data_IF_769844021856
#
_entry.id   IF_769844021856
#
_cell.length_a   1.000
_cell.length_b   1.000
_cell.length_c   1.000
_cell.angle_alpha   90.00
_cell.angle_beta   90.00
_cell.angle_gamma   90.00
#
_symmetry.space_group_name_H-M   'P 1'
#
loop_
_entity.id
_entity.type
_entity.pdbx_description
1 polymer ?
#
# COMPACT_ATOMS: atom_id res chain seq x y z
N UNK A 1 -7.66 -29.45 18.41
CA UNK A 1 -6.86 -29.84 17.53
C UNK A 1 -7.51 -29.03 16.61
N UNK A 2 -8.66 -28.59 16.14
CA UNK A 2 -8.56 -28.06 15.00
C UNK A 2 -8.16 -26.78 15.00
N UNK A 3 -8.64 -26.47 16.25
CA UNK A 3 -8.66 -24.94 16.23
C UNK A 3 -6.97 -24.34 16.44
N UNK A 4 -5.72 -25.06 17.18
CA UNK A 4 -4.39 -24.68 16.96
C UNK A 4 -3.82 -24.69 15.22
N UNK A 5 -4.55 -25.33 14.72
CA UNK A 5 -4.20 -25.21 13.17
C UNK A 5 -4.63 -23.83 12.23
N UNK A 6 -5.70 -23.04 13.43
CA UNK A 6 -5.85 -22.18 12.70
C UNK A 6 -5.51 -20.60 13.04
N UNK A 7 -4.80 -20.83 14.24
CA UNK A 7 -3.93 -19.61 14.73
C UNK A 7 -2.79 -20.27 13.99
N UNK A 8 -2.33 -21.31 13.46
CA UNK A 8 -0.90 -21.28 12.89
C UNK A 8 -1.02 -20.96 11.25
N UNK A 9 -2.29 -20.59 11.25
CA UNK A 9 -2.65 -20.41 9.33
C UNK A 9 -2.46 -18.70 9.85
N UNK A 10 -3.34 -17.51 10.63
CA UNK A 10 -2.63 -16.45 10.94
C UNK A 10 -1.16 -16.44 11.07
N UNK A 11 -0.36 -17.26 12.10
CA UNK A 11 0.99 -16.64 11.90
C UNK A 11 1.88 -17.12 10.89
N UNK A 12 1.53 -18.04 10.16
CA UNK A 12 2.10 -18.10 8.81
C UNK A 12 2.06 -16.84 8.01
N UNK A 13 0.45 -16.50 7.66
CA UNK A 13 0.39 -15.43 6.67
C UNK A 13 1.43 -14.03 7.25
N UNK A 14 1.53 -13.91 8.70
CA UNK A 14 2.51 -12.99 9.27
C UNK A 14 3.80 -12.70 9.38
N UNK A 15 4.34 -14.43 8.36
CA UNK A 15 5.64 -14.25 8.85
C UNK A 15 6.48 -13.87 7.73
N UNK A 16 5.78 -13.64 6.60
CA UNK A 16 6.85 -12.98 5.49
C UNK A 16 6.84 -11.31 5.71
N UNK A 17 6.02 -10.85 6.24
CA UNK A 17 5.89 -8.87 5.94
C UNK A 17 5.46 -8.41 7.10
N UNK A 18 5.06 -8.61 8.50
CA UNK A 18 4.77 -8.24 9.29
C UNK A 18 6.08 -7.29 9.84
N UNK A 19 6.21 -5.95 10.27
CA UNK A 19 6.68 -5.17 10.71
C UNK A 19 7.33 -5.85 12.10
N UNK A 20 8.20 -5.82 12.88
CA UNK A 20 8.74 -6.16 14.29
C UNK A 20 7.83 -6.20 15.25
N UNK A 21 6.98 -5.15 15.13
CA UNK A 21 5.74 -4.62 16.23
C UNK A 21 4.37 -5.47 15.77
N UNK A 22 4.38 -5.86 14.92
CA UNK A 22 3.08 -6.42 14.42
C UNK A 22 3.41 -8.34 14.84
N UNK A 23 4.56 -8.22 14.46
CA UNK A 23 4.83 -9.90 15.00
C UNK A 23 4.54 -9.90 16.20
N UNK A 24 5.07 -9.19 17.49
CA UNK A 24 5.36 -9.06 18.55
C UNK A 24 3.62 -9.23 19.37
N UNK A 25 2.63 -7.61 18.63
CA UNK A 25 1.88 -8.00 19.28
C UNK A 25 0.98 -9.07 18.84
N UNK A 26 1.10 -9.89 17.54
CA UNK A 26 0.06 -10.86 17.32
C UNK A 26 0.31 -12.29 18.57
N UNK A 27 1.46 -12.13 18.74
CA UNK A 27 2.33 -13.38 19.25
C UNK A 27 1.62 -12.81 21.20
N UNK A 28 1.66 -11.59 21.72
CA UNK A 28 0.83 -11.23 22.51
C UNK A 28 -0.38 -11.47 23.01
N UNK A 29 -1.13 -11.23 21.94
CA UNK A 29 -2.81 -11.25 21.62
C UNK A 29 -3.10 -13.07 21.67
N UNK A 30 -2.00 -13.69 21.38
CA UNK A 30 -1.85 -15.33 21.02
C UNK A 30 -2.00 -15.51 22.16
N UNK A 31 -0.84 -15.44 23.01
CA UNK A 31 -0.58 -15.85 24.66
C UNK A 31 -1.65 -15.53 25.14
N UNK A 32 -2.57 -14.12 25.35
CA UNK A 32 -3.02 -14.06 26.58
C UNK A 32 -4.91 -14.87 26.13
N UNK A 33 -4.85 -15.10 24.27
CA UNK A 33 -5.99 -15.82 24.18
C UNK A 33 -5.72 -17.26 25.05
N UNK A 34 -4.77 -17.75 24.80
CA UNK A 34 -4.19 -19.22 25.03
C UNK A 34 -4.26 -19.30 26.41
N UNK A 35 -4.02 -18.31 27.57
CA UNK A 35 -4.05 -18.26 28.72
C UNK A 35 -5.14 -18.22 29.51
N UNK A 36 -6.01 -17.38 28.73
CA UNK A 36 -7.52 -17.62 28.93
C UNK A 36 -8.29 -18.42 28.22
N UNK A 37 -8.12 -19.56 27.34
CA UNK A 37 -9.17 -20.26 26.49
C UNK A 37 -9.86 -20.85 27.74
N UNK A 38 -9.64 -21.32 28.80
CA UNK A 38 -10.10 -22.36 30.00
C UNK A 38 -11.12 -21.20 31.15
N UNK A 39 -10.86 -19.91 30.59
CA UNK A 39 -11.43 -19.22 31.81
C UNK A 39 -12.65 -18.28 30.64
N UNK A 40 -12.59 -18.38 29.64
CA UNK A 40 -13.55 -18.03 29.15
C UNK A 40 -14.82 -18.25 28.71
N UNK A 41 -16.07 -17.23 29.71
CA UNK A 41 -17.29 -17.80 29.21
C UNK A 41 -17.95 -18.16 28.13
N UNK A 42 -18.91 -18.74 27.81
CA UNK A 42 -20.10 -19.35 26.51
C UNK A 42 -19.51 -18.05 25.66
N UNK A 43 -20.19 -16.88 26.04
CA UNK A 43 -20.09 -15.31 25.64
C UNK A 43 -19.12 -15.00 25.36
N UNK A 44 -17.89 -14.90 25.90
CA UNK A 44 -16.69 -14.29 25.45
C UNK A 44 -15.90 -15.24 24.43
N UNK A 45 -15.94 -16.43 24.40
CA UNK A 45 -15.70 -17.62 23.12
C UNK A 45 -16.28 -17.48 21.99
N UNK A 46 -17.36 -16.79 22.16
CA UNK A 46 -18.33 -16.37 21.01
C UNK A 46 -18.23 -15.35 20.17
N UNK A 47 -17.65 -14.14 20.64
CA UNK A 47 -17.17 -12.55 20.17
C UNK A 47 -16.05 -12.60 20.11
N UNK A 48 -14.97 -13.46 20.91
CA UNK A 48 -13.85 -13.82 19.90
C UNK A 48 -14.03 -14.59 18.93
N UNK A 49 -14.36 -15.38 18.75
CA UNK A 49 -14.80 -15.93 17.46
C UNK A 49 -15.25 -15.01 16.22
N UNK A 50 -16.14 -14.56 16.69
CA UNK A 50 -16.76 -12.85 15.42
C UNK A 50 -15.41 -12.32 14.89
N UNK A 51 -15.06 -11.48 15.80
CA UNK A 51 -13.72 -10.69 15.79
C UNK A 51 -12.50 -12.06 15.21
N UNK A 52 -12.32 -13.32 15.09
CA UNK A 52 -11.23 -13.49 14.56
C UNK A 52 -11.97 -13.64 12.99
N UNK A 53 -13.60 -14.27 12.76
CA UNK A 53 -13.62 -14.37 11.72
C UNK A 53 -13.99 -12.93 11.13
N UNK A 54 -14.24 -12.14 11.36
CA UNK A 54 -13.74 -10.98 11.07
C UNK A 54 -12.86 -10.35 10.73
N UNK A 55 -11.80 -10.56 11.67
CA UNK A 55 -10.38 -10.53 11.18
C UNK A 55 -9.73 -11.44 9.94
N UNK A 56 -10.41 -12.30 9.76
CA UNK A 56 -10.00 -13.33 9.01
C UNK A 56 -10.68 -13.14 7.16
N UNK A 57 -11.90 -12.44 7.65
CA UNK A 57 -12.44 -11.73 6.56
C UNK A 57 -11.89 -10.81 6.00
N UNK A 58 -11.43 -9.69 6.87
CA UNK A 58 -11.04 -8.51 6.50
C UNK A 58 -9.30 -9.15 5.81
N UNK A 59 -8.58 -9.77 6.51
CA UNK A 59 -7.34 -10.51 5.61
C UNK A 59 -7.55 -10.83 4.53
N UNK A 60 -8.51 -11.97 4.32
CA UNK A 60 -8.84 -12.07 2.92
C UNK A 60 -9.54 -11.55 1.77
N UNK A 61 -10.32 -10.89 2.47
CA UNK A 61 -11.17 -9.93 1.35
C UNK A 61 -10.48 -8.82 1.36
N UNK A 62 -8.97 -8.03 1.93
CA UNK A 62 -7.92 -7.81 1.24
C UNK A 62 -7.44 -8.65 0.46
N UNK A 63 -7.62 -8.82 -0.67
CA UNK A 63 -6.82 -9.14 -2.00
C UNK A 63 -5.66 -9.61 -1.57
N UNK A 64 -5.70 -10.96 -2.09
CA UNK A 64 -4.16 -11.44 -2.08
C UNK A 64 -3.18 -11.01 -3.38
N UNK A 65 -2.72 -9.85 -2.67
CA UNK A 65 -1.42 -8.99 -3.22
C UNK A 65 -0.73 -9.85 -3.12
N UNK A 66 -0.61 -10.55 -4.76
CA UNK A 66 0.80 -11.18 -5.25
C UNK A 66 1.81 -9.67 -5.42
N UNK A 67 3.05 -10.19 -3.99
CA UNK A 67 3.96 -9.23 -4.72
C UNK A 67 4.62 -9.47 -5.94
N UNK A 68 4.61 -10.67 -6.19
CA UNK A 68 5.69 -11.08 -7.72
C UNK A 68 6.79 -11.64 -6.87
N UNK A 69 7.42 -11.97 -7.68
CA UNK A 69 8.73 -12.50 -7.89
C UNK A 69 9.96 -11.61 -7.73
N UNK A 70 10.62 -11.24 -6.98
CA UNK A 70 11.83 -10.12 -7.19
C UNK A 70 12.29 -10.00 -8.43
N UNK A 71 12.76 -10.81 -8.68
CA UNK A 71 13.38 -11.01 -10.08
C UNK A 71 12.88 -10.89 -11.37
N UNK A 72 11.66 -11.11 -11.15
CA UNK A 72 10.58 -10.97 -12.61
C UNK A 72 10.29 -9.23 -12.09
N UNK A 73 9.69 -8.40 -11.46
CA UNK A 73 9.34 -7.46 -10.92
C UNK A 73 10.97 -6.45 -11.66
N UNK A 74 11.82 -7.08 -10.95
CA UNK A 74 13.32 -6.40 -11.67
C UNK A 74 13.33 -6.14 -13.39
N UNK A 75 13.07 -6.59 -13.91
CA UNK A 75 12.97 -7.08 -15.42
C UNK A 75 12.19 -6.15 -15.61
N UNK A 76 10.92 -6.37 -14.98
CA UNK A 76 9.59 -5.73 -15.80
C UNK A 76 9.62 -3.98 -15.04
N UNK A 77 10.08 -3.15 -14.16
CA UNK A 77 10.73 -2.20 -13.75
C UNK A 77 11.91 -1.83 -14.17
N UNK A 78 12.81 -2.59 -14.69
CA UNK A 78 13.53 -1.96 -15.68
C UNK A 78 13.28 -1.50 -17.16
N UNK A 79 12.62 -2.85 -17.84
CA UNK A 79 11.90 -1.90 -18.79
C UNK A 79 11.31 -1.62 -18.94
N UNK A 80 10.29 -0.92 -18.14
CA UNK A 80 9.19 0.14 -17.79
C UNK A 80 10.06 1.24 -17.81
N UNK A 81 11.15 1.30 -16.88
CA UNK A 81 11.60 2.61 -17.14
C UNK A 81 12.80 2.96 -17.75
N UNK A 82 12.49 2.06 -18.94
CA UNK A 82 13.88 2.41 -20.25
C UNK A 82 12.65 2.63 -21.36
N UNK A 83 11.15 2.65 -20.97
CA UNK A 83 10.72 2.72 -22.31
C UNK A 83 10.30 4.74 -22.12
N UNK A 84 9.86 4.96 -23.40
CA UNK A 84 9.35 6.35 -23.29
C UNK A 84 8.22 6.65 -23.17
N UNK A 85 7.51 5.50 -22.57
CA UNK A 85 5.89 5.24 -21.83
C UNK A 85 6.19 5.56 -20.63
N UNK A 86 7.02 4.82 -20.28
CA UNK A 86 7.30 4.90 -18.87
C UNK A 86 8.12 5.99 -18.15
N UNK A 87 9.30 5.58 -17.65
CA UNK A 87 9.86 6.84 -17.40
C UNK A 87 11.27 7.34 -18.85
N UNK A 88 12.09 6.90 -19.54
CA UNK A 88 12.38 6.88 -20.34
C UNK A 88 14.24 7.56 -20.09
N UNK A 89 14.48 6.72 -19.16
CA UNK A 89 15.62 6.80 -18.36
C UNK A 89 16.83 6.21 -19.11
N UNK A 90 18.00 6.35 -18.70
CA UNK A 90 19.45 5.98 -19.53
C UNK A 90 19.46 4.18 -18.88
N UNK A 91 20.10 3.10 -19.40
CA UNK A 91 20.35 2.21 -18.78
C UNK A 91 20.87 1.54 -17.67
N UNK A 92 22.07 3.05 -16.87
CA UNK A 92 22.08 2.85 -15.66
C UNK A 92 21.65 2.81 -14.42
N UNK A 93 20.33 4.35 -14.85
CA UNK A 93 19.52 4.79 -14.31
C UNK A 93 18.43 3.78 -13.99
N UNK A 94 17.83 3.33 -15.13
CA UNK A 94 16.91 1.87 -15.11
C UNK A 94 17.34 0.81 -14.24
N UNK A 95 18.52 0.50 -14.33
CA UNK A 95 18.75 -0.78 -12.96
C UNK A 95 18.96 -0.13 -11.52
N UNK A 96 19.34 1.55 -11.60
CA UNK A 96 19.16 1.60 -10.36
C UNK A 96 17.91 2.02 -9.41
N UNK A 97 16.66 2.52 -10.30
CA UNK A 97 15.14 2.42 -10.54
C UNK A 97 14.71 0.90 -9.86
N UNK A 98 14.95 -0.11 -10.84
CA UNK A 98 14.66 -1.34 -11.05
C UNK A 98 14.99 -1.89 -9.55
N UNK A 99 16.52 -1.58 -9.12
CA UNK A 99 17.02 -1.93 -7.62
C UNK A 99 16.09 -1.45 -6.62
N UNK A 100 15.42 -0.62 -6.36
CA UNK A 100 14.66 0.19 -5.61
C UNK A 100 13.54 -0.53 -5.56
N UNK A 101 12.52 -0.79 -6.80
CA UNK A 101 11.56 -1.61 -6.85
C UNK A 101 11.60 -2.75 -6.32
N UNK A 102 12.33 -3.65 -6.76
CA UNK A 102 13.39 -4.79 -6.09
C UNK A 102 13.30 -4.78 -4.16
N UNK A 103 14.02 -4.04 -4.06
CA UNK A 103 13.68 -4.01 -2.88
C UNK A 103 12.69 -3.88 -1.73
N UNK A 104 11.31 -3.00 -2.13
CA UNK A 104 10.65 -2.65 -1.64
C UNK A 104 10.06 -3.81 -0.83
N UNK A 105 9.46 -3.87 0.28
CA UNK A 105 8.36 -4.78 0.56
C UNK A 105 7.65 -5.56 -0.45
N UNK A 106 6.86 -4.87 -1.09
CA UNK A 106 6.28 -5.83 -2.29
C UNK A 106 5.90 -5.18 -3.43
N UNK A 107 7.04 -5.97 -4.36
CA UNK A 107 7.46 -5.10 -5.17
C UNK A 107 6.49 -4.45 -6.73
N UNK A 108 5.72 -5.75 -6.81
CA UNK A 108 4.43 -5.48 -7.64
C UNK A 108 3.69 -4.43 -7.13
N UNK A 109 3.00 -4.62 -6.19
CA UNK A 109 2.56 -3.59 -5.76
C UNK A 109 2.72 -1.72 -5.63
N UNK A 110 4.43 -2.01 -4.92
CA UNK A 110 5.21 -0.89 -5.21
C UNK A 110 5.09 0.04 -6.61
N UNK A 111 5.63 -1.10 -7.85
CA UNK A 111 5.49 -0.63 -8.96
C UNK A 111 4.49 -0.50 -9.66
N UNK A 112 3.43 -0.88 -9.33
CA UNK A 112 2.01 -0.74 -9.98
C UNK A 112 1.44 0.50 -9.52
N UNK A 113 1.69 1.04 -8.03
CA UNK A 113 1.27 2.19 -7.34
C UNK A 113 1.92 3.28 -8.02
N UNK A 114 3.35 2.90 -8.58
CA UNK A 114 4.37 4.11 -9.31
C UNK A 114 4.14 4.41 -10.86
N UNK A 115 3.84 3.61 -11.08
CA UNK A 115 3.27 3.48 -12.55
C UNK A 115 2.04 4.57 -12.70
N UNK A 116 1.01 4.10 -12.02
CA UNK A 116 0.00 4.59 -11.98
C UNK A 116 0.06 6.34 -11.62
N UNK A 117 0.49 6.61 -10.47
CA UNK A 117 1.05 7.68 -9.86
C UNK A 117 2.06 9.07 -11.02
N UNK A 118 2.87 7.76 -11.86
CA UNK A 118 3.93 8.93 -12.29
C UNK A 118 2.95 9.03 -13.76
N UNK A 119 1.95 7.99 -13.94
CA UNK A 119 1.46 8.47 -15.39
C UNK A 119 0.50 9.69 -15.03
N UNK A 120 -0.40 9.61 -14.00
CA UNK A 120 -1.54 10.39 -13.75
C UNK A 120 -0.77 11.98 -13.01
N UNK A 121 -0.01 11.78 -12.93
CA UNK A 121 1.12 13.22 -12.29
C UNK A 121 1.76 14.50 -13.99
N UNK A 122 1.95 13.35 -14.53
CA UNK A 122 2.72 13.55 -15.68
C UNK A 122 1.34 13.98 -16.74
N UNK A 123 0.17 13.43 -16.60
CA UNK A 123 -0.92 13.93 -17.54
C UNK A 123 -1.63 15.18 -17.34
N UNK A 124 -2.08 15.77 -17.99
CA UNK A 124 -2.49 17.04 -18.49
C UNK A 124 -4.26 17.14 -17.50
N UNK A 125 -4.75 16.13 -17.76
CA UNK A 125 -5.78 16.05 -17.06
C UNK A 125 -5.55 16.10 -14.98
N UNK A 126 -4.25 15.25 -15.14
CA UNK A 126 -3.79 15.08 -13.64
C UNK A 126 -2.94 16.28 -13.16
N UNK A 127 -1.48 16.50 -12.84
CA UNK A 127 -0.88 17.50 -12.34
C UNK A 127 -0.68 18.41 -13.46
N UNK A 128 -0.40 17.85 -14.33
CA UNK A 128 0.48 18.69 -15.43
C UNK A 128 2.44 18.61 -15.26
N UNK A 129 2.13 17.88 -14.24
CA UNK A 129 3.91 18.04 -13.53
C UNK A 129 5.11 17.44 -14.90
N UNK A 130 6.33 18.35 -14.45
CA UNK A 130 7.32 17.56 -14.84
C UNK A 130 7.67 16.40 -15.05
N UNK A 131 8.59 15.65 -15.75
CA UNK A 131 9.17 14.20 -15.09
C UNK A 131 9.98 14.04 -14.36
N UNK A 132 10.15 14.79 -13.86
CA UNK A 132 11.15 14.87 -12.45
C UNK A 132 10.04 14.70 -11.05
N UNK A 133 9.09 16.20 -11.29
CA UNK A 133 7.99 16.24 -10.55
C UNK A 133 6.59 15.35 -10.21
N UNK A 134 6.58 14.85 -11.13
CA UNK A 134 6.19 13.26 -11.30
C UNK A 134 6.52 11.67 -10.65
N UNK A 135 7.69 11.73 -11.14
CA UNK A 135 8.93 10.77 -10.09
C UNK A 135 8.53 10.85 -8.81
N UNK A 136 9.14 12.16 -8.10
CA UNK A 136 8.49 12.45 -6.65
C UNK A 136 7.22 12.21 -6.37
N UNK A 137 6.30 12.98 -6.88
CA UNK A 137 5.00 12.56 -6.22
C UNK A 137 4.64 10.98 -6.35
N UNK A 138 5.02 9.84 -7.88
CA UNK A 138 4.78 8.69 -7.97
C UNK A 138 5.90 7.76 -6.48
N UNK A 139 7.08 8.27 -6.27
CA UNK A 139 7.95 8.10 -5.32
C UNK A 139 7.09 8.19 -3.67
N UNK A 140 6.81 9.44 -3.86
CA UNK A 140 5.77 9.65 -2.40
C UNK A 140 4.69 8.74 -2.10
N UNK A 141 4.12 8.24 -3.13
CA UNK A 141 2.98 7.83 -3.02
C UNK A 141 2.70 6.44 -2.28
N UNK A 142 4.07 5.41 -3.22
CA UNK A 142 4.57 4.54 -3.22
C UNK A 142 5.09 3.98 -1.85
N UNK A 143 5.91 5.28 -1.73
CA UNK A 143 6.44 5.31 -0.06
C UNK A 143 5.43 5.07 0.98
N UNK A 144 4.14 6.17 0.46
CA UNK A 144 3.36 6.44 2.22
C UNK A 144 2.86 4.69 1.69
N UNK A 145 2.31 4.28 0.68
CA UNK A 145 0.72 3.12 0.41
C UNK A 145 1.81 1.63 0.99
N UNK A 146 3.49 1.89 1.05
CA UNK A 146 4.23 0.80 1.23
C UNK A 146 4.13 1.01 2.42
N UNK A 147 4.03 1.85 3.53
CA UNK A 147 4.34 1.87 4.97
C UNK A 147 3.15 1.75 5.50
N UNK A 148 1.88 2.09 5.13
CA UNK A 148 0.11 2.04 5.60
C UNK A 148 -0.07 0.50 5.42
N UNK A 149 -0.43 -0.24 6.50
CA UNK A 149 -1.10 -1.48 6.49
C UNK A 149 -2.38 -1.62 5.91
N UNK A 150 -2.77 -0.64 5.58
CA UNK A 150 -4.15 -0.77 5.57
C UNK A 150 -4.50 0.58 4.27
N UNK A 151 -3.97 0.96 3.47
CA UNK A 151 -3.98 2.18 2.11
C UNK A 151 -4.75 1.39 1.19
N UNK A 152 -5.67 1.98 1.12
CA UNK A 152 -6.55 1.62 0.00
C UNK A 152 -6.53 3.13 -1.39
N UNK A 153 -6.27 2.58 -2.07
CA UNK A 153 -5.89 3.35 -3.41
C UNK A 153 -6.28 4.82 -2.88
N UNK A 154 -4.73 5.13 -2.45
CA UNK A 154 -4.08 6.74 -2.27
C UNK A 154 -4.22 7.31 -3.39
N UNK A 155 -4.06 6.93 -4.85
CA UNK A 155 -4.08 7.86 -5.65
C UNK A 155 -5.09 8.11 -6.09
N UNK A 156 -6.21 7.41 -5.56
CA UNK A 156 -7.46 7.73 -6.05
C UNK A 156 -8.11 8.52 -5.20
N UNK A 157 -7.98 8.66 -3.27
CA UNK A 157 -8.24 9.45 -2.88
C UNK A 157 -7.43 10.59 -2.97
N UNK A 158 -6.56 10.83 -3.69
CA UNK A 158 -5.45 12.54 -3.95
C UNK A 158 -6.62 12.76 -6.09
N UNK A 159 -6.66 11.74 -6.19
CA UNK A 159 -7.64 12.49 -7.76
C UNK A 159 -8.37 13.03 -7.13
N UNK A 160 -9.94 12.13 -6.24
CA UNK A 160 -10.97 12.79 -6.22
C UNK A 160 -11.08 14.07 -5.19
N UNK A 161 -10.02 14.46 -4.30
CA UNK A 161 -9.86 15.42 -3.50
C UNK A 161 -8.89 16.25 -4.36
N UNK A 162 -8.14 16.36 -5.45
CA UNK A 162 -7.45 16.74 -6.42
C UNK A 162 -8.86 17.80 -7.44
N UNK A 163 -9.35 16.95 -8.05
CA UNK A 163 -10.45 17.24 -8.52
C UNK A 163 -11.75 18.11 -8.64
N UNK A 164 -12.14 17.59 -7.29
CA UNK A 164 -13.16 18.60 -6.29
C UNK A 164 -12.12 20.08 -5.92
N UNK A 165 -11.36 20.28 -5.28
CA UNK A 165 -10.15 21.10 -5.27
C UNK A 165 -9.84 22.05 -6.19
N UNK A 166 -9.94 21.73 -7.79
CA UNK A 166 -9.65 22.26 -8.70
C UNK A 166 -10.78 22.61 -9.43
N UNK A 167 -12.35 22.45 -9.83
CA UNK A 167 -13.09 22.07 -10.06
C UNK A 167 -14.26 23.23 -9.00
N UNK A 168 -14.55 24.51 -10.33
CA UNK A 168 -15.64 25.41 -9.95
C UNK A 168 -16.51 25.63 -8.84
N UNK A 169 -17.47 24.34 -9.04
CA UNK A 169 -17.89 23.73 -8.30
C UNK A 169 -18.13 23.36 -6.45
N UNK A 170 -16.40 22.92 -6.69
CA UNK A 170 -15.72 22.60 -5.23
C UNK A 170 -15.04 24.11 -5.18
N UNK A 171 -13.72 24.19 -4.59
CA UNK A 171 -13.04 25.02 -3.92
C UNK A 171 -12.31 26.02 -5.19
N UNK A 172 -12.04 25.55 -6.65
CA UNK A 172 -11.41 26.65 -7.87
C UNK A 172 -10.39 27.20 -7.35
N UNK A 173 -9.58 26.08 -6.48
CA UNK A 173 -8.25 26.93 -6.35
C UNK A 173 -7.37 26.39 -8.06
N UNK A 174 -6.07 27.12 -7.59
CA UNK A 174 -4.78 26.60 -8.09
C UNK A 174 -4.35 25.17 -8.30
N UNK A 175 -3.65 24.72 -9.24
CA UNK A 175 -3.16 23.56 -9.12
C UNK A 175 -2.53 23.09 -8.32
N UNK A 176 -1.63 23.72 -7.67
CA UNK A 176 -0.51 23.82 -6.40
C UNK A 176 -1.18 23.73 -4.99
N UNK A 177 -2.45 24.27 -5.24
CA UNK A 177 -3.22 24.50 -3.70
C UNK A 177 -4.13 23.57 -3.92
N UNK A 178 -5.30 22.88 -5.23
CA UNK A 178 -5.37 21.25 -5.10
C UNK A 178 -4.81 20.00 -4.60
N UNK A 179 -3.24 20.83 -5.46
CA UNK A 179 -2.57 19.42 -4.81
C UNK A 179 -2.14 19.30 -3.70
N UNK A 180 -2.01 20.45 -2.89
CA UNK A 180 -1.52 20.65 -0.96
C UNK A 180 -2.83 20.25 -0.48
N UNK A 181 -3.82 20.46 -0.98
CA UNK A 181 -5.16 20.49 -0.24
C UNK A 181 -5.63 18.58 -0.40
N UNK A 182 -5.13 18.26 -1.34
CA UNK A 182 -5.33 16.28 -1.31
C UNK A 182 -4.40 15.90 -1.09
N UNK A 183 -3.25 16.09 -0.90
CA UNK A 183 -2.29 15.78 -0.02
C UNK A 183 -2.72 15.47 1.12
N UNK A 184 -2.82 16.54 1.74
CA UNK A 184 -3.07 16.73 2.99
C UNK A 184 -4.50 16.19 3.63
N UNK A 185 -5.68 15.98 2.69
CA UNK A 185 -6.52 15.35 3.33
C UNK A 185 -6.29 13.50 3.38
N UNK A 186 -5.80 13.09 2.05
CA UNK A 186 -5.95 12.06 1.86
C UNK A 186 -4.73 11.66 2.43
N UNK A 187 -3.35 11.95 2.69
CA UNK A 187 -2.04 11.41 3.57
C UNK A 187 -1.61 11.97 4.88
N UNK A 188 -2.48 12.99 4.94
CA UNK A 188 -2.37 13.72 6.40
C UNK A 188 -0.82 14.74 6.48
N UNK A 189 -0.34 14.82 5.38
CA UNK A 189 0.94 15.99 5.08
C UNK A 189 0.67 17.03 5.77
N UNK A 190 1.64 17.16 6.66
CA UNK A 190 1.40 18.95 6.96
C UNK A 190 2.73 19.29 6.68
#
# INVERSE_FOLDING_TARGET
>A
MKKLILMATVFLSANTWASGDLYQRSVEIADIIYSHEHELSHQQASRTKQLFDEIEHVLRSSTLIECGEPNQIFKEAFQWARSLQGLGITKSEAQVFAQKIRSKNCPSKYLQVYQNSFEWAKSLQGLGATRSASMEFAEMLSDYEQNTLFSKNSLECVKEEYDFGRSLQGMGLSREEAKKFALNQCLGAQ
#
